data_IF_291882507460
#
_entry.id   IF_291882507460
#
_cell.length_a   1.000
_cell.length_b   1.000
_cell.length_c   1.000
_cell.angle_alpha   90.00
_cell.angle_beta   90.00
_cell.angle_gamma   90.00
#
_symmetry.space_group_name_H-M   'P 1'
#
loop_
_entity.id
_entity.type
_entity.pdbx_description
1 polymer ?
#
# COMPACT_ATOMS: atom_id res chain seq x y z
N UNK A 1 -9.53 7.50 20.25
CA UNK A 1 -8.03 7.46 19.44
C UNK A 1 -7.41 6.17 19.18
N UNK A 2 -7.55 6.18 17.97
CA UNK A 2 -6.92 5.30 16.89
C UNK A 2 -5.33 4.68 17.05
N UNK A 3 -5.10 3.46 18.22
CA UNK A 3 -3.18 3.29 17.83
C UNK A 3 -2.85 2.08 17.18
N UNK A 4 -3.33 1.55 16.10
CA UNK A 4 -3.21 0.66 14.95
C UNK A 4 -4.16 0.89 13.84
N UNK A 5 -3.53 0.40 12.75
CA UNK A 5 -4.05 0.64 11.34
C UNK A 5 -3.43 -0.58 10.70
N UNK A 6 -4.38 -1.24 10.54
CA UNK A 6 -3.85 -2.91 9.71
C UNK A 6 -4.43 -2.93 8.31
N UNK A 7 -3.88 -2.80 7.28
CA UNK A 7 -4.22 -2.79 5.88
C UNK A 7 -3.96 -4.35 4.91
N UNK A 8 -4.81 -4.56 4.19
CA UNK A 8 -4.16 -6.00 2.99
C UNK A 8 -3.96 -4.53 2.41
N UNK A 9 -3.38 -5.72 1.13
CA UNK A 9 -2.86 -5.61 0.14
C UNK A 9 -3.54 -5.39 -1.05
N UNK A 10 -4.04 -6.50 -1.27
CA UNK A 10 -4.21 -6.70 -3.19
C UNK A 10 -5.97 -6.42 -3.23
N UNK A 11 -6.39 -5.09 -3.50
CA UNK A 11 -7.38 -4.80 -3.82
C UNK A 11 -7.67 -3.64 -2.72
N UNK A 12 -6.93 -3.56 -1.31
CA UNK A 12 -6.66 -1.80 -0.66
C UNK A 12 -5.96 -1.35 -1.08
N UNK A 13 -4.57 -1.78 -0.94
CA UNK A 13 -3.54 -0.66 -1.22
C UNK A 13 -2.73 -0.69 -2.99
N UNK A 14 -3.39 -1.90 -3.20
CA UNK A 14 -3.20 -2.36 -4.94
C UNK A 14 -4.50 -2.10 -5.76
N UNK A 15 -4.56 -1.94 -6.67
CA UNK A 15 -5.62 -2.13 -7.36
C UNK A 15 -5.94 -3.45 -7.96
N UNK A 16 -5.92 -4.66 -6.87
CA UNK A 16 -6.22 -5.60 -7.11
C UNK A 16 -5.72 -6.66 -8.18
N UNK A 17 -4.73 -6.17 -8.58
CA UNK A 17 -4.46 -6.67 -9.95
C UNK A 17 -3.08 -7.48 -10.22
N UNK A 18 -2.80 -9.39 -10.57
CA UNK A 18 -1.45 -9.43 -10.01
C UNK A 18 -0.79 -9.06 -11.58
N UNK A 19 0.29 -8.97 -11.80
CA UNK A 19 1.01 -8.26 -12.99
C UNK A 19 2.31 -9.24 -13.29
N UNK A 20 2.39 -9.95 -13.99
CA UNK A 20 3.59 -11.23 -14.39
C UNK A 20 4.37 -10.31 -15.39
N UNK A 21 5.63 -10.26 -15.87
CA UNK A 21 6.31 -10.50 -17.32
C UNK A 21 6.60 -11.65 -17.67
N UNK A 22 7.37 -11.43 -18.71
CA UNK A 22 8.11 -12.73 -19.01
C UNK A 22 8.54 -13.52 -18.80
N UNK A 23 9.68 -12.95 -17.94
CA UNK A 23 10.36 -14.07 -16.71
C UNK A 23 10.06 -14.16 -15.41
N UNK A 24 8.40 -14.61 -15.49
CA UNK A 24 7.77 -14.41 -14.48
C UNK A 24 7.80 -13.74 -13.17
N UNK A 25 8.25 -12.42 -13.02
CA UNK A 25 8.46 -11.23 -12.26
C UNK A 25 7.17 -10.91 -11.91
N UNK A 26 6.82 -10.69 -10.61
CA UNK A 26 5.44 -10.15 -10.30
C UNK A 26 6.00 -8.80 -9.98
N UNK A 27 4.89 -8.17 -10.34
CA UNK A 27 4.85 -6.41 -9.55
C UNK A 27 3.06 -6.00 -9.27
N UNK A 28 3.12 -5.45 -8.57
CA UNK A 28 1.69 -4.60 -8.22
C UNK A 28 2.40 -2.81 -8.07
N UNK A 29 0.67 -2.44 -8.60
CA UNK A 29 0.66 -0.82 -8.81
C UNK A 29 0.15 -0.49 -7.30
N UNK A 30 0.88 0.64 -6.54
CA UNK A 30 0.34 1.81 -5.58
C UNK A 30 0.21 2.91 -5.45
N UNK A 31 -0.80 3.92 -4.86
CA UNK A 31 -0.54 5.17 -5.45
C UNK A 31 0.01 5.97 -4.20
N UNK A 32 0.39 6.71 -4.82
CA UNK A 32 1.79 7.93 -3.88
C UNK A 32 1.04 8.36 -3.23
N UNK A 33 -0.29 8.97 -3.09
CA UNK A 33 -1.17 9.62 -1.97
C UNK A 33 -1.19 8.89 -0.61
N UNK A 34 -1.37 7.33 -0.87
CA UNK A 34 -1.46 6.52 0.13
C UNK A 34 -0.23 6.36 1.00
N UNK A 35 0.84 6.30 0.35
CA UNK A 35 2.10 6.44 1.04
C UNK A 35 2.11 8.01 1.41
N UNK A 36 2.14 8.85 0.97
CA UNK A 36 2.21 10.24 2.05
C UNK A 36 1.22 10.45 3.13
N UNK A 37 0.15 9.76 3.32
CA UNK A 37 -0.54 9.60 4.26
C UNK A 37 -0.37 8.86 5.16
N UNK A 38 0.01 7.57 4.95
CA UNK A 38 0.49 6.67 5.89
C UNK A 38 2.24 6.96 6.23
N UNK A 39 2.89 7.58 5.72
CA UNK A 39 4.02 8.34 6.50
C UNK A 39 3.75 9.67 7.19
N UNK A 40 2.71 10.62 6.95
CA UNK A 40 2.07 11.39 7.72
C UNK A 40 1.49 11.07 8.97
N UNK A 41 0.67 9.70 8.83
CA UNK A 41 0.55 8.76 10.33
C UNK A 41 1.20 8.70 11.47
N UNK A 42 2.11 7.75 10.71
CA UNK A 42 3.05 7.37 11.36
C UNK A 42 3.86 8.54 11.93
N UNK A 43 4.07 9.96 11.80
CA UNK A 43 4.57 11.04 12.29
C UNK A 43 4.01 11.35 13.09
N UNK A 44 2.53 11.44 12.60
CA UNK A 44 1.27 12.61 14.00
C UNK A 44 1.19 11.78 15.53
N UNK A 45 1.47 10.48 15.36
CA UNK A 45 2.07 9.93 16.48
C UNK A 45 3.27 9.97 17.44
N UNK A 46 4.07 10.82 16.90
CA UNK A 46 5.41 11.09 17.66
C UNK A 46 5.37 12.56 18.31
#
# INVERSE_FOLDING_TARGET
MIRLLLLDVDGCMSDGRIIYNEKGEETKNFNVKDGFIIRSWLTMGQ
#
